data_IF_688100180677
#
_entry.id   IF_688100180677
#
_cell.length_a   1.000
_cell.length_b   1.000
_cell.length_c   1.000
_cell.angle_alpha   90.00
_cell.angle_beta   90.00
_cell.angle_gamma   90.00
#
_symmetry.space_group_name_H-M   'P 1'
#
loop_
_entity.id
_entity.type
_entity.pdbx_description
1 polymer ?
#
# COMPACT_ATOMS: atom_id res chain seq x y z
N UNK A 1 29.44 -41.61 2.06
CA UNK A 1 28.15 -41.53 2.56
C UNK A 1 27.83 -41.16 4.46
N UNK A 2 27.15 -39.57 4.82
CA UNK A 2 27.42 -39.67 6.73
C UNK A 2 26.22 -40.72 7.04
N UNK A 3 26.53 -41.40 7.88
CA UNK A 3 26.06 -42.51 8.55
C UNK A 3 25.10 -41.43 9.43
N UNK A 4 23.77 -41.78 9.40
CA UNK A 4 22.84 -40.50 10.34
C UNK A 4 23.08 -41.71 11.62
N UNK A 5 22.90 -41.29 13.15
CA UNK A 5 22.88 -41.57 14.20
C UNK A 5 21.66 -43.32 14.14
N UNK A 6 23.04 -44.41 14.44
CA UNK A 6 21.87 -45.50 14.45
C UNK A 6 21.00 -45.74 15.81
N UNK A 7 21.03 -44.43 16.66
CA UNK A 7 20.45 -44.21 17.65
C UNK A 7 18.45 -43.80 17.07
N UNK A 8 18.19 -44.19 17.59
CA UNK A 8 16.37 -43.99 17.28
C UNK A 8 15.87 -42.94 17.77
N UNK A 9 16.23 -42.44 19.05
CA UNK A 9 16.12 -41.11 19.59
C UNK A 9 16.57 -39.86 19.14
N UNK A 10 18.09 -39.85 18.42
CA UNK A 10 18.42 -38.94 17.80
C UNK A 10 17.84 -38.86 16.51
N UNK A 11 17.47 -40.01 15.69
CA UNK A 11 17.21 -40.09 14.35
C UNK A 11 15.68 -39.03 14.43
N UNK A 12 14.76 -39.62 15.78
CA UNK A 12 13.20 -38.65 15.67
C UNK A 12 13.46 -37.24 16.06
N UNK A 13 14.30 -36.91 16.94
CA UNK A 13 14.64 -35.20 17.46
C UNK A 13 15.02 -34.56 16.14
N UNK A 14 15.81 -35.29 15.11
CA UNK A 14 16.71 -34.49 13.81
C UNK A 14 15.01 -34.48 12.97
N UNK A 15 14.37 -35.71 12.63
CA UNK A 15 13.16 -35.39 12.02
C UNK A 15 12.69 -34.01 12.55
N UNK A 16 11.56 -34.22 13.80
CA UNK A 16 11.57 -32.92 14.83
C UNK A 16 11.93 -31.47 14.14
N UNK A 17 13.13 -31.52 14.62
CA UNK A 17 13.55 -30.29 14.19
C UNK A 17 13.56 -30.46 12.62
N UNK A 18 13.72 -31.15 11.42
CA UNK A 18 13.97 -30.69 10.15
C UNK A 18 12.29 -30.42 10.18
N UNK A 19 11.14 -30.83 10.67
CA UNK A 19 9.58 -30.37 10.33
C UNK A 19 9.64 -29.17 10.68
N UNK A 20 10.00 -29.32 11.78
CA UNK A 20 9.59 -27.23 12.05
C UNK A 20 10.73 -26.37 11.60
N UNK A 21 11.62 -26.74 11.33
CA UNK A 21 12.30 -25.88 10.07
C UNK A 21 11.69 -25.56 8.76
N UNK A 22 11.15 -26.57 8.24
CA UNK A 22 10.59 -26.56 7.48
C UNK A 22 8.71 -25.97 7.44
N UNK A 23 8.29 -26.33 8.57
CA UNK A 23 7.17 -25.46 8.99
C UNK A 23 6.90 -23.89 9.03
N UNK A 24 8.38 -23.84 9.56
CA UNK A 24 8.85 -22.26 9.83
C UNK A 24 9.00 -21.33 8.79
N UNK A 25 9.92 -22.36 7.45
CA UNK A 25 9.98 -21.68 5.97
C UNK A 25 8.98 -21.64 5.19
N UNK A 26 7.97 -22.53 5.52
CA UNK A 26 6.38 -22.10 4.92
C UNK A 26 6.14 -20.84 5.41
N UNK A 27 5.56 -20.61 6.85
CA UNK A 27 5.18 -19.88 7.75
C UNK A 27 5.79 -18.30 6.70
N UNK A 28 7.02 -18.16 6.84
CA UNK A 28 7.84 -17.21 6.32
C UNK A 28 7.70 -16.85 4.89
N UNK A 29 7.79 -17.51 4.20
CA UNK A 29 7.17 -18.22 2.56
C UNK A 29 6.11 -17.51 2.73
N UNK A 30 4.53 -17.80 3.32
CA UNK A 30 3.78 -17.32 3.42
C UNK A 30 3.68 -15.97 3.40
N UNK A 31 3.85 -15.49 4.48
CA UNK A 31 3.77 -14.06 5.21
C UNK A 31 4.33 -12.87 4.03
N UNK A 32 5.49 -13.75 3.62
CA UNK A 32 6.49 -12.63 2.27
C UNK A 32 5.41 -12.44 1.43
N UNK A 33 4.45 -13.38 0.87
CA UNK A 33 4.04 -13.67 -0.61
C UNK A 33 2.55 -13.19 -0.07
N UNK A 34 1.77 -12.74 0.91
CA UNK A 34 0.82 -12.06 1.59
C UNK A 34 1.09 -10.97 0.99
N UNK A 35 2.42 -10.74 2.23
CA UNK A 35 2.72 -8.91 2.39
C UNK A 35 3.01 -8.13 1.09
N UNK A 36 3.56 -9.09 0.18
CA UNK A 36 3.77 -8.63 -1.28
C UNK A 36 2.54 -8.41 -2.30
N UNK A 37 1.71 -9.33 -2.50
CA UNK A 37 0.27 -9.19 -2.80
C UNK A 37 -0.24 -7.96 -2.31
N UNK A 38 -0.69 -7.60 -0.74
CA UNK A 38 -1.31 -6.52 -0.66
C UNK A 38 -0.48 -5.18 -0.55
N UNK A 39 0.87 -5.34 -0.85
CA UNK A 39 1.56 -4.36 -1.21
C UNK A 39 1.18 -3.58 -2.13
N UNK A 40 1.34 -4.87 -3.50
CA UNK A 40 0.94 -4.08 -4.83
C UNK A 40 -0.34 -4.07 -5.47
N UNK A 41 -1.39 -4.65 -4.25
CA UNK A 41 -2.91 -4.12 -4.39
C UNK A 41 -2.89 -2.39 -3.86
N UNK A 42 -2.30 -2.17 -2.40
CA UNK A 42 -1.86 -1.21 -2.23
C UNK A 42 -1.32 0.17 -3.13
N UNK A 43 -0.01 -0.05 -3.51
CA UNK A 43 0.59 0.68 -4.44
C UNK A 43 -0.62 0.94 -5.60
N UNK A 44 -1.24 0.27 -6.48
CA UNK A 44 -1.68 -0.13 -7.60
C UNK A 44 -3.37 1.36 -7.20
N UNK A 45 -4.03 0.68 -6.11
CA UNK A 45 -5.00 1.78 -5.61
C UNK A 45 -4.08 3.56 -5.25
N UNK A 46 -3.36 3.48 -4.63
CA UNK A 46 -2.86 4.84 -4.76
C UNK A 46 -2.24 5.28 -5.69
N UNK A 47 -1.49 4.36 -6.69
CA UNK A 47 -1.67 5.28 -8.04
C UNK A 47 -2.91 5.75 -8.71
N UNK A 48 -3.51 4.80 -8.53
CA UNK A 48 -5.14 5.15 -9.21
C UNK A 48 -5.38 6.73 -8.99
N UNK A 49 -5.47 6.76 -7.66
CA UNK A 49 -6.30 8.02 -6.84
C UNK A 49 -4.93 9.01 -7.51
N UNK A 50 -3.78 9.31 -7.15
CA UNK A 50 -2.74 9.85 -7.62
C UNK A 50 -2.72 10.35 -9.13
N UNK A 51 -2.98 9.53 -9.59
CA UNK A 51 -3.14 9.61 -11.34
C UNK A 51 -4.89 10.34 -11.82
N UNK A 52 -5.72 10.12 -11.00
CA UNK A 52 -6.93 10.94 -10.94
C UNK A 52 -6.92 12.37 -10.62
N UNK A 53 -6.35 12.55 -9.21
CA UNK A 53 -6.03 14.05 -9.08
C UNK A 53 -5.32 14.63 -9.71
N UNK A 54 -3.96 14.22 -10.59
CA UNK A 54 -3.81 15.13 -11.45
C UNK A 54 -4.52 15.24 -12.61
N UNK A 55 -5.12 14.29 -12.85
CA UNK A 55 -5.90 14.46 -14.06
C UNK A 55 -7.13 15.51 -14.42
N UNK A 56 -7.80 15.74 -12.65
CA UNK A 56 -8.71 16.46 -12.61
C UNK A 56 -8.04 17.90 -12.40
N UNK A 57 -6.70 17.90 -11.95
CA UNK A 57 -5.90 19.73 -11.81
C UNK A 57 -5.69 20.09 -13.67
N UNK A 58 -5.47 18.55 -14.32
CA UNK A 58 -5.51 19.50 -15.53
C UNK A 58 -6.88 19.47 -16.32
N UNK A 59 -7.88 19.60 -15.71
CA UNK A 59 -9.10 19.42 -16.40
C UNK A 59 -9.98 18.58 -16.78
N UNK A 60 -9.44 17.38 -16.91
CA UNK A 60 -9.92 16.27 -17.62
C UNK A 60 -11.49 16.13 -17.24
N UNK A 61 -12.20 15.31 -18.12
CA UNK A 61 -13.33 15.29 -17.88
C UNK A 61 -13.43 13.51 -16.76
N UNK A 62 -14.42 13.46 -15.88
CA UNK A 62 -15.17 12.85 -15.30
C UNK A 62 -15.07 11.27 -16.02
N UNK A 63 -15.61 11.12 -16.71
CA UNK A 63 -16.02 9.93 -17.39
C UNK A 63 -14.56 9.48 -17.87
N UNK A 64 -13.63 10.37 -18.48
CA UNK A 64 -12.38 9.73 -18.84
C UNK A 64 -11.67 9.24 -17.63
N UNK A 65 -11.99 10.34 -16.57
CA UNK A 65 -10.53 9.64 -15.34
C UNK A 65 -11.19 8.46 -14.97
N UNK A 66 -12.43 8.36 -14.95
CA UNK A 66 -12.66 6.87 -13.69
C UNK A 66 -12.35 5.95 -15.21
N UNK A 67 -12.57 5.89 -16.40
CA UNK A 67 -12.19 5.02 -17.39
C UNK A 67 -10.62 4.69 -17.23
N UNK A 68 -10.04 6.00 -17.25
CA UNK A 68 -8.34 5.54 -17.40
C UNK A 68 -7.94 5.10 -16.00
N UNK A 69 -8.76 5.12 -14.61
CA UNK A 69 -7.62 5.02 -13.20
C UNK A 69 -9.06 3.85 -12.34
N UNK A 70 -10.05 3.57 -13.33
CA UNK A 70 -11.05 2.58 -12.73
C UNK A 70 -11.54 3.08 -11.06
N UNK A 71 -11.31 4.63 -11.14
CA UNK A 71 -12.12 4.86 -9.78
C UNK A 71 -12.94 5.03 -10.06
N UNK A 72 -14.07 4.55 -8.63
CA UNK A 72 -16.15 4.92 -8.35
C UNK A 72 -16.28 6.25 -8.47
N UNK A 73 -17.32 6.99 -8.82
CA UNK A 73 -17.51 7.91 -8.58
C UNK A 73 -17.76 8.91 -7.21
N UNK A 74 -18.09 7.57 -5.94
CA UNK A 74 -17.73 8.72 -4.88
C UNK A 74 -16.11 8.65 -4.30
N UNK A 75 -15.22 8.02 -5.23
CA UNK A 75 -13.70 8.19 -5.06
C UNK A 75 -13.76 9.79 -5.58
N UNK A 76 -14.28 9.77 -6.95
CA UNK A 76 -13.57 10.71 -7.69
C UNK A 76 -14.50 12.43 -7.05
N UNK A 77 -15.79 12.07 -6.31
CA UNK A 77 -16.18 13.58 -5.51
C UNK A 77 -15.53 13.68 -4.20
N UNK A 78 -14.84 13.01 -3.69
CA UNK A 78 -14.10 12.88 -2.51
C UNK A 78 -12.80 13.73 -3.21
N UNK A 79 -12.45 12.83 -3.98
CA UNK A 79 -10.67 14.03 -4.60
C UNK A 79 -11.27 15.55 -5.26
N UNK A 80 -12.39 15.37 -5.88
CA UNK A 80 -13.05 16.97 -6.28
C UNK A 80 -12.72 17.75 -4.89
N UNK A 81 -13.61 17.40 -3.58
CA UNK A 81 -13.48 18.32 -2.23
C UNK A 81 -12.17 18.58 -1.81
N UNK A 82 -10.84 17.08 -1.78
CA UNK A 82 -10.30 17.26 -1.24
C UNK A 82 -9.08 18.75 -1.88
N UNK A 83 -9.46 18.90 -3.31
CA UNK A 83 -8.73 19.99 -4.19
C UNK A 83 -9.25 21.09 -4.09
N UNK A 84 -10.63 21.06 -3.99
CA UNK A 84 -11.31 22.61 -3.29
C UNK A 84 -10.80 23.51 -2.16
N UNK A 85 -10.55 21.91 -1.09
CA UNK A 85 -10.54 22.65 -0.02
C UNK A 85 -8.44 22.62 0.40
N UNK A 86 -7.93 22.40 -0.20
CA UNK A 86 -6.51 22.89 -0.74
C UNK A 86 -6.59 24.47 -0.71
N UNK A 87 -7.13 25.20 -1.80
CA UNK A 87 -7.10 26.76 -2.22
C UNK A 87 -7.84 27.33 -1.22
N UNK A 88 -8.44 26.61 -0.43
CA UNK A 88 -9.30 27.60 0.93
C UNK A 88 -8.31 28.19 1.49
N UNK A 89 -7.36 26.88 2.03
CA UNK A 89 -6.10 27.03 3.56
C UNK A 89 -4.97 28.10 2.69
N UNK A 90 -5.02 28.21 1.37
CA UNK A 90 -3.91 28.90 0.72
C UNK A 90 -4.39 30.84 1.05
N UNK A 91 -5.36 30.99 1.03
CA UNK A 91 -5.64 32.66 0.83
C UNK A 91 -5.56 32.73 2.68
N UNK A 92 -6.18 32.11 3.63
CA UNK A 92 -6.08 32.35 5.44
C UNK A 92 -4.43 32.63 5.41
N UNK A 93 -3.80 31.95 5.19
CA UNK A 93 -2.04 32.07 5.67
C UNK A 93 -1.48 33.57 5.21
N UNK A 94 -1.88 33.63 3.90
CA UNK A 94 -1.53 34.98 3.23
C UNK A 94 -2.04 36.34 4.18
N UNK A 95 -3.22 36.21 4.21
CA UNK A 95 -3.72 37.55 5.30
C UNK A 95 -2.81 37.74 6.86
N UNK A 96 -2.90 36.74 7.49
CA UNK A 96 -1.53 36.84 8.55
C UNK A 96 -0.72 37.34 8.62
N UNK A 97 0.81 37.56 7.61
CA UNK A 97 1.73 37.69 7.32
C UNK A 97 1.49 39.33 7.25
N UNK A 98 0.63 40.01 6.81
CA UNK A 98 0.70 41.20 6.67
C UNK A 98 0.23 42.29 7.88
N UNK A 99 0.02 41.57 8.97
CA UNK A 99 -0.31 42.44 10.70
C UNK A 99 0.30 42.40 11.62
N UNK A 100 1.61 41.38 11.31
CA UNK A 100 2.72 41.26 12.38
C UNK A 100 3.68 42.32 12.39
N UNK A 101 3.43 43.74 11.76
CA UNK A 101 4.30 44.90 10.91
C UNK A 101 3.86 46.19 11.59
N UNK A 102 3.39 46.42 12.58
CA UNK A 102 3.32 47.87 13.60
C UNK A 102 3.61 47.73 14.86
#
# INVERSE_FOLDING_TARGET
MKRMSSDPAMRDAAFEHNRRMMDMAQLRYEGKREGLAEGIEQGIEKQRLETAKEMLRNHCNDQFIQLCTKINLQQLEQLKKEIVSVFNQTEDDSEQSHLASD
#
